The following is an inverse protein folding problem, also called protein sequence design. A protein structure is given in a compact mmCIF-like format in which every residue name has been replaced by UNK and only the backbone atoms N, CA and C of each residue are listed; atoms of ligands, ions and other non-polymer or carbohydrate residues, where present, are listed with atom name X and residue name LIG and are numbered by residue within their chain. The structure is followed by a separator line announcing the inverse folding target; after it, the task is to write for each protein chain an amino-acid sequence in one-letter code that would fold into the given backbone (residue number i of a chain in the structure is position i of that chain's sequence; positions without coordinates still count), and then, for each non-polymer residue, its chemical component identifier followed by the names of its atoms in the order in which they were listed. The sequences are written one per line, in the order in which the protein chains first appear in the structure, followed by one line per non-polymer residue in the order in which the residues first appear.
data_IF_029427903294
#
_entry.id   IF_029427903294
#
_cell.length_a   1.000
_cell.length_b   1.000
_cell.length_c   1.000
_cell.angle_alpha   90.00
_cell.angle_beta   90.00
_cell.angle_gamma   90.00
#
_symmetry.space_group_name_H-M   'P 1'
#
loop_
_entity.id
_entity.type
_entity.pdbx_description
1 polymer ?
#
# COMPACT_ATOMS: atom_id res chain seq x y z
N UNK A 1 7.65 -21.08 9.59
CA UNK A 1 7.21 -20.90 8.44
C UNK A 1 6.91 -19.22 8.06
N UNK A 2 6.46 -18.65 9.14
CA UNK A 2 5.82 -17.47 9.14
C UNK A 2 7.01 -16.25 8.91
N UNK A 3 8.29 -16.45 8.86
CA UNK A 3 9.21 -15.33 8.18
C UNK A 3 8.82 -15.17 6.49
N UNK A 4 8.62 -16.02 5.91
CA UNK A 4 8.36 -15.71 3.97
C UNK A 4 7.49 -15.37 3.80
N UNK A 5 6.39 -14.90 4.45
CA UNK A 5 5.04 -15.06 4.56
C UNK A 5 5.10 -13.30 4.28
N UNK A 6 5.08 -12.63 5.39
CA UNK A 6 5.67 -11.37 6.40
C UNK A 6 6.43 -10.38 4.87
N UNK A 7 7.31 -11.13 4.46
CA UNK A 7 7.92 -10.37 3.43
C UNK A 7 7.25 -10.38 1.80
N UNK A 8 6.09 -11.09 1.47
CA UNK A 8 5.59 -10.97 0.07
C UNK A 8 4.61 -10.14 0.84
N UNK A 9 3.83 -10.07 1.88
CA UNK A 9 2.55 -8.71 2.17
C UNK A 9 3.39 -7.42 2.05
N UNK A 10 5.05 -7.48 2.67
CA UNK A 10 5.66 -6.06 2.51
C UNK A 10 5.64 -5.76 0.94
N UNK A 11 6.17 -6.64 0.37
CA UNK A 11 6.33 -6.33 -1.16
C UNK A 11 4.78 -6.04 -1.79
N UNK A 12 3.84 -6.42 -1.55
CA UNK A 12 3.27 -6.05 -1.57
C UNK A 12 2.38 -4.35 -1.49
N UNK A 13 2.51 -4.12 -0.25
CA UNK A 13 2.54 -2.39 0.15
C UNK A 13 3.35 -1.91 -0.68
N UNK A 14 5.20 -1.92 -0.95
CA UNK A 14 5.65 -1.76 -1.19
C UNK A 14 5.34 -1.07 -3.42
N UNK A 15 4.94 -2.24 -3.36
CA UNK A 15 4.85 -2.52 -5.43
C UNK A 15 3.06 -1.41 -5.18
N UNK A 16 2.17 -1.67 -4.15
CA UNK A 16 1.12 -0.60 -4.13
C UNK A 16 1.79 0.97 -4.50
N UNK A 17 2.73 1.36 -3.11
CA UNK A 17 3.18 2.25 -3.24
C UNK A 17 4.04 3.12 -4.49
N UNK A 18 4.68 2.49 -5.21
CA UNK A 18 5.46 2.52 -6.19
C UNK A 18 4.44 3.12 -7.41
N UNK A 19 3.46 1.71 -6.90
CA UNK A 19 2.34 2.18 -8.34
C UNK A 19 1.71 3.87 -8.10
N UNK A 20 1.23 4.05 -6.83
CA UNK A 20 0.59 4.95 -6.54
C UNK A 20 1.27 6.35 -6.65
N UNK A 21 2.73 6.32 -6.47
CA UNK A 21 3.93 7.42 -6.74
C UNK A 21 4.06 7.52 -8.51
N UNK A 22 3.72 6.53 -9.23
CA UNK A 22 4.19 6.41 -10.40
C UNK A 22 2.72 6.97 -11.18
N UNK A 23 1.48 6.63 -10.77
CA UNK A 23 0.52 7.60 -11.06
C UNK A 23 0.06 9.11 -10.75
N UNK A 24 0.18 9.27 -9.53
CA UNK A 24 0.39 10.45 -9.83
C UNK A 24 1.55 11.72 -9.78
N UNK A 25 2.95 11.13 -10.57
CA UNK A 25 4.00 11.97 -10.36
C UNK A 25 3.78 12.90 -12.27
N UNK A 26 2.37 12.74 -12.75
CA UNK A 26 2.68 13.20 -13.77
C UNK A 26 1.21 14.17 -13.58
N UNK A 27 0.70 14.38 -13.06
CA UNK A 27 -0.57 15.16 -12.49
C UNK A 27 -0.97 16.04 -11.19
N UNK A 28 -1.33 17.23 -11.75
CA UNK A 28 -1.48 17.83 -10.78
C UNK A 28 -2.74 17.74 -9.47
N UNK A 29 -3.02 18.56 -8.75
CA UNK A 29 -4.61 17.95 -7.89
C UNK A 29 -5.50 18.27 -8.48
N UNK A 30 -5.32 19.24 -9.63
CA UNK A 30 -6.60 19.90 -9.95
C UNK A 30 -6.95 18.61 -11.34
N UNK A 31 -6.16 18.08 -11.81
CA UNK A 31 -6.32 17.01 -12.42
C UNK A 31 -6.96 15.65 -12.11
N UNK A 32 -6.23 15.32 -10.89
CA UNK A 32 -6.68 14.14 -9.77
C UNK A 32 -7.92 14.17 -9.58
N UNK A 33 -8.37 14.96 -9.35
CA UNK A 33 -9.35 15.32 -8.18
C UNK A 33 -10.91 15.25 -9.14
N UNK A 34 -10.63 15.69 -10.63
CA UNK A 34 -11.00 15.29 -11.58
C UNK A 34 -10.96 14.53 -12.48
N UNK A 35 -10.56 13.91 -12.20
CA UNK A 35 -10.36 12.02 -12.80
C UNK A 35 -10.51 10.92 -12.33
N UNK A 36 -11.90 10.14 -12.10
CA UNK A 36 -12.40 9.39 -11.17
C UNK A 36 -11.49 8.20 -11.51
N UNK A 37 -11.60 7.77 -12.65
CA UNK A 37 -10.61 6.74 -12.77
C UNK A 37 -9.33 6.47 -12.18
N UNK A 38 -8.39 7.73 -11.85
CA UNK A 38 -7.32 8.01 -11.36
C UNK A 38 -7.79 7.68 -10.01
N UNK A 39 -8.59 7.87 -9.26
CA UNK A 39 -9.19 8.34 -7.89
C UNK A 39 -9.10 6.75 -7.37
N UNK A 40 -10.03 5.91 -7.92
CA UNK A 40 -9.98 5.04 -7.86
C UNK A 40 -8.87 3.61 -8.29
N UNK A 41 -7.98 4.08 -9.13
CA UNK A 41 -6.67 3.47 -9.12
C UNK A 41 -6.17 3.58 -7.88
N UNK A 42 -6.08 4.80 -7.67
CA UNK A 42 -5.47 4.89 -6.23
C UNK A 42 -5.82 4.65 -4.56
N UNK A 43 -7.61 4.15 -4.80
CA UNK A 43 -8.06 3.93 -3.50
C UNK A 43 -7.92 2.41 -3.45
N UNK A 44 -8.05 1.79 -4.80
CA UNK A 44 -7.82 0.05 -5.27
C UNK A 44 -6.21 0.14 -4.48
N UNK A 45 -4.67 0.87 -4.77
CA UNK A 45 -3.71 0.30 -4.34
C UNK A 45 -3.70 0.40 -2.72
N UNK A 46 -4.29 1.44 -2.08
CA UNK A 46 -4.81 1.72 -0.45
C UNK A 46 -5.08 0.53 -0.13
N UNK A 47 -6.43 -0.15 -0.60
CA UNK A 47 -7.25 -1.13 0.05
C UNK A 47 -6.24 -2.41 0.10
N UNK A 48 -5.23 -2.36 -1.28
CA UNK A 48 -4.20 -3.76 -1.10
C UNK A 48 -3.18 -3.87 0.12
N UNK A 49 -2.66 -2.06 0.14
CA UNK A 49 -1.88 -2.12 1.41
C UNK A 49 -2.77 -2.51 2.61
N UNK A 50 -3.97 -2.39 2.50
CA UNK A 50 -4.54 -2.28 4.03
C UNK A 50 -4.82 -4.23 4.02
N UNK A 51 -5.07 -4.94 3.14
CA UNK A 51 -5.26 -5.98 3.48
C UNK A 51 -4.05 -6.41 3.70
N UNK A 52 -3.05 -6.09 2.79
CA UNK A 52 -1.75 -6.90 2.94
C UNK A 52 -1.23 -6.54 4.44
N UNK A 53 -1.47 -5.61 5.11
CA UNK A 53 -1.23 -4.91 6.46
C UNK A 53 -1.58 -6.27 7.49
N UNK A 54 -2.73 -6.31 7.41
CA UNK A 54 -3.84 -7.00 7.74
C UNK A 54 -3.03 -8.65 8.04
N UNK A 55 -2.40 -9.17 7.29
CA UNK A 55 -2.28 -10.31 6.95
C UNK A 55 -0.64 -10.24 7.40
N UNK A 56 0.01 -9.38 8.00
CA UNK A 56 1.63 -9.58 8.71
C UNK A 56 1.29 -10.29 9.81
N UNK A 57 2.35 -11.22 10.22
CA UNK A 57 2.38 -11.67 11.20
C UNK A 57 2.67 -10.52 12.71
N UNK A 58 2.16 -11.18 13.87
CA UNK A 58 1.96 -10.28 14.74
C UNK A 58 2.94 -10.57 15.70
N UNK A 59 3.73 -11.12 15.19
CA UNK A 59 4.74 -11.18 15.75
C UNK A 59 6.35 -10.18 14.93
N UNK A 60 5.64 -9.94 13.35
CA UNK A 60 6.58 -8.94 13.21
C UNK A 60 5.83 -7.40 13.65
N UNK A 61 4.87 -7.34 13.87
CA UNK A 61 4.13 -6.37 14.14
C UNK A 61 4.63 -6.03 15.49
N UNK A 62 4.98 -7.01 16.65
CA UNK A 62 5.51 -6.36 17.79
C UNK A 62 7.25 -6.61 17.93
N UNK A 63 7.64 -6.95 16.67
CA UNK A 63 9.07 -6.13 16.49
C UNK A 63 9.31 -4.80 15.58
N UNK A 64 8.01 -4.84 15.67
CA UNK A 64 7.87 -2.94 14.91
C UNK A 64 6.94 -2.20 15.24
N UNK A 65 6.76 -1.82 17.04
CA UNK A 65 6.13 -1.07 17.46
C UNK A 65 5.74 0.41 17.21
N UNK A 66 6.56 1.14 16.27
CA UNK A 66 6.67 2.26 16.09
C UNK A 66 5.68 2.57 14.47
N UNK A 67 5.34 1.36 14.09
CA UNK A 67 4.21 1.64 12.92
C UNK A 67 2.75 1.03 13.36
N UNK A 68 2.07 1.68 12.77
CA UNK A 68 0.68 1.53 13.27
C UNK A 68 0.13 0.67 12.37
N UNK A 69 -0.02 -0.99 12.38
CA UNK A 69 -0.16 -1.59 11.39
C UNK A 69 -1.85 -1.75 11.45
#
# INVERSE_FOLDING_TARGET
MAKKLDRVYLEHILDSIILVEKYLKKYDRKFFVNTPYLIDAVVRRFEIMGEASKNISEQYKKMHPEIVW
#
